data_IF_484746665694
#
_entry.id   IF_484746665694
#
_cell.length_a   1.000
_cell.length_b   1.000
_cell.length_c   1.000
_cell.angle_alpha   90.00
_cell.angle_beta   90.00
_cell.angle_gamma   90.00
#
_symmetry.space_group_name_H-M   'P 1'
#
loop_
_entity.id
_entity.type
_entity.pdbx_description
1 polymer ?
#
# COMPACT_ATOMS: atom_id res chain seq x y z
N UNK A 1 -0.75 21.46 1.74
CA UNK A 1 -1.76 20.75 2.06
C UNK A 1 -2.30 20.42 0.65
N UNK A 2 -3.12 19.40 0.42
CA UNK A 2 -3.37 19.31 -1.42
C UNK A 2 -4.61 20.38 -1.38
N UNK A 3 -5.04 20.33 -2.44
CA UNK A 3 -6.46 21.06 -3.25
C UNK A 3 -7.41 20.04 -3.68
N UNK A 4 -8.30 20.02 -2.96
CA UNK A 4 -9.03 18.47 -3.46
C UNK A 4 -10.31 19.24 -4.13
N UNK A 5 -10.56 18.65 -5.56
CA UNK A 5 -11.55 18.51 -6.39
C UNK A 5 -12.43 17.70 -6.39
N UNK A 6 -13.62 17.79 -6.32
CA UNK A 6 -14.63 16.35 -6.81
C UNK A 6 -15.96 17.08 -6.71
N UNK A 7 -16.33 16.56 -7.98
CA UNK A 7 -17.50 16.28 -8.70
C UNK A 7 -17.79 14.74 -9.02
N UNK A 8 -19.21 14.96 -9.24
CA UNK A 8 -20.02 13.37 -9.74
C UNK A 8 -20.20 13.43 -10.87
N UNK A 9 -20.38 12.25 -11.82
CA UNK A 9 -20.70 12.49 -13.11
C UNK A 9 -21.84 11.15 -13.44
N UNK A 10 -22.87 11.79 -13.25
CA UNK A 10 -24.55 10.80 -13.39
C UNK A 10 -24.61 9.76 -14.50
N UNK A 11 -24.35 8.78 -14.41
CA UNK A 11 -24.06 8.22 -15.29
C UNK A 11 -25.84 7.19 -16.01
N UNK A 12 -26.75 7.03 -15.05
CA UNK A 12 -28.09 6.94 -15.38
C UNK A 12 -29.19 7.48 -14.12
N UNK A 13 -30.23 7.18 -14.24
CA UNK A 13 -31.43 7.64 -13.10
C UNK A 13 -32.25 6.08 -13.00
N UNK A 14 -32.31 5.97 -11.74
CA UNK A 14 -33.52 4.71 -11.63
C UNK A 14 -34.62 5.37 -12.03
N UNK A 15 -35.41 4.04 -12.08
CA UNK A 15 -36.87 3.75 -13.37
C UNK A 15 -37.98 4.54 -12.25
N UNK A 16 -37.82 5.14 -11.04
CA UNK A 16 -38.70 5.65 -9.81
C UNK A 16 -37.65 7.34 -9.90
N UNK A 17 -36.91 7.57 -10.60
CA UNK A 17 -35.90 8.70 -10.50
C UNK A 17 -35.30 9.12 -9.01
N UNK A 18 -36.02 8.17 -7.56
CA UNK A 18 -35.53 8.70 -6.68
C UNK A 18 -34.19 7.91 -6.58
N UNK A 19 -33.62 7.32 -7.32
CA UNK A 19 -31.76 7.04 -6.92
C UNK A 19 -31.38 7.25 -8.16
N UNK A 20 -29.60 7.73 -8.03
CA UNK A 20 -28.87 7.93 -9.45
C UNK A 20 -27.38 6.87 -9.20
N UNK A 21 -27.23 6.87 -10.12
CA UNK A 21 -26.03 6.13 -10.20
C UNK A 21 -25.23 7.04 -11.00
N UNK A 22 -23.63 7.53 -9.99
CA UNK A 22 -22.91 8.48 -10.44
C UNK A 22 -21.44 7.46 -10.08
N UNK A 23 -20.70 8.27 -11.00
CA UNK A 23 -19.11 8.10 -10.69
C UNK A 23 -18.56 9.19 -9.75
N UNK A 24 -17.44 8.69 -8.15
CA UNK A 24 -17.44 9.93 -7.49
C UNK A 24 -16.10 10.41 -7.96
N UNK A 25 -15.64 11.30 -8.56
CA UNK A 25 -14.66 11.58 -8.63
C UNK A 25 -13.77 12.79 -8.38
N UNK A 26 -12.69 12.41 -7.70
CA UNK A 26 -11.99 13.43 -6.97
C UNK A 26 -10.25 13.51 -7.54
N UNK A 27 -9.74 14.54 -7.51
CA UNK A 27 -8.35 14.71 -8.22
C UNK A 27 -7.89 16.05 -6.73
N UNK A 28 -6.53 15.32 -6.44
CA UNK A 28 -6.08 16.52 -5.85
C UNK A 28 -4.58 17.16 -6.26
N UNK A 29 -4.38 18.00 -6.24
CA UNK A 29 -3.65 18.76 -6.69
C UNK A 29 -2.32 19.16 -5.75
N UNK A 30 -1.23 18.71 -6.02
CA UNK A 30 0.32 19.26 -5.26
C UNK A 30 0.34 20.69 -5.10
N UNK A 31 0.57 21.18 -3.72
CA UNK A 31 1.14 22.89 -3.93
C UNK A 31 2.28 22.73 -2.68
N UNK A 32 3.13 22.94 -3.78
CA UNK A 32 4.44 22.78 -3.05
C UNK A 32 4.70 24.04 -2.07
N UNK A 33 4.02 25.64 -2.41
CA UNK A 33 4.44 26.42 -1.47
C UNK A 33 3.83 26.80 -0.44
N UNK A 34 2.92 25.57 -0.02
CA UNK A 34 2.66 24.99 1.40
C UNK A 34 2.85 23.81 1.67
N UNK A 35 3.98 23.28 1.30
CA UNK A 35 4.06 22.18 1.93
C UNK A 35 6.07 22.04 2.52
N UNK A 36 6.55 21.71 3.64
CA UNK A 36 7.48 21.53 4.01
C UNK A 36 8.41 20.85 2.93
N UNK A 37 8.34 20.00 2.11
CA UNK A 37 8.90 19.01 1.13
C UNK A 37 8.75 19.33 0.05
N UNK A 38 9.24 18.25 -1.02
CA UNK A 38 8.83 17.92 -2.47
C UNK A 38 8.41 16.47 -2.25
N UNK A 39 7.30 16.41 -3.47
CA UNK A 39 7.12 15.05 -3.95
C UNK A 39 8.72 14.27 -4.13
N UNK A 40 9.70 14.40 -4.59
CA UNK A 40 10.52 13.96 -5.05
C UNK A 40 11.72 13.72 -3.68
N UNK A 41 11.36 14.38 -2.50
CA UNK A 41 11.98 13.94 -1.25
C UNK A 41 12.24 12.37 -1.15
N UNK A 42 13.37 11.95 -0.86
CA UNK A 42 13.73 10.21 -0.26
C UNK A 42 12.79 10.44 1.22
N UNK A 43 12.08 9.15 1.37
CA UNK A 43 11.74 8.80 2.67
C UNK A 43 11.67 7.19 2.57
N UNK A 44 12.84 6.87 4.05
CA UNK A 44 13.29 5.64 4.71
C UNK A 44 11.60 4.92 5.14
N UNK A 45 10.88 4.39 4.47
CA UNK A 45 9.95 3.09 5.25
C UNK A 45 10.21 1.62 5.42
N UNK A 46 9.42 1.49 6.07
CA UNK A 46 9.04 -0.35 6.58
C UNK A 46 8.27 -0.51 5.07
N UNK A 47 8.78 -2.08 4.53
CA UNK A 47 8.16 -2.54 3.57
C UNK A 47 7.07 -3.06 3.66
N UNK A 48 5.85 -2.09 3.71
CA UNK A 48 4.64 -2.97 4.41
C UNK A 48 3.91 -4.11 3.71
N UNK A 49 4.22 -4.22 2.43
CA UNK A 49 3.88 -4.95 1.95
C UNK A 49 4.31 -6.81 2.06
N UNK A 50 5.63 -6.62 1.35
CA UNK A 50 6.75 -7.96 2.17
C UNK A 50 6.15 -8.29 3.47
N UNK A 51 5.91 -7.19 4.90
CA UNK A 51 5.43 -7.38 6.22
C UNK A 51 4.34 -8.41 5.65
N UNK A 52 3.41 -7.13 5.59
CA UNK A 52 1.89 -7.97 5.48
C UNK A 52 1.64 -9.41 4.78
N UNK A 53 2.21 -9.96 3.26
CA UNK A 53 2.37 -11.02 2.67
C UNK A 53 2.64 -12.45 3.49
N UNK A 54 4.09 -12.04 4.28
CA UNK A 54 4.94 -12.76 5.07
C UNK A 54 3.93 -12.89 6.65
N UNK A 55 3.53 -11.94 7.05
CA UNK A 55 3.05 -11.96 8.60
C UNK A 55 1.43 -13.05 8.32
N UNK A 56 1.12 -12.49 7.31
CA UNK A 56 -0.10 -13.38 7.30
C UNK A 56 -0.17 -15.08 6.90
N UNK A 57 0.40 -15.14 6.04
CA UNK A 57 1.06 -16.80 5.71
C UNK A 57 1.96 -17.18 6.85
N UNK A 58 2.80 -16.52 7.65
CA UNK A 58 3.45 -17.65 9.25
C UNK A 58 2.33 -17.34 10.36
N UNK A 59 1.55 -16.37 10.55
CA UNK A 59 0.32 -16.58 11.28
C UNK A 59 -0.26 -17.25 11.09
N UNK A 60 -0.73 -17.37 10.23
CA UNK A 60 -2.18 -18.38 9.85
C UNK A 60 -1.25 -19.74 10.27
N UNK A 61 -0.29 -20.03 10.15
CA UNK A 61 0.59 -21.47 10.14
C UNK A 61 0.98 -21.52 11.56
N UNK A 62 1.39 -20.79 12.18
CA UNK A 62 2.01 -20.88 13.82
C UNK A 62 0.56 -20.83 15.07
N UNK A 63 0.19 -21.43 15.97
CA UNK A 63 -0.55 -21.73 17.01
C UNK A 63 -0.08 -20.33 18.09
N UNK A 64 -0.89 -19.31 17.71
CA UNK A 64 -0.69 -17.99 18.54
C UNK A 64 0.02 -18.44 19.80
N UNK A 65 1.34 -18.05 19.92
CA UNK A 65 1.90 -17.88 20.73
C UNK A 65 2.79 -16.62 20.84
N UNK A 66 2.74 -15.67 21.82
CA UNK A 66 3.28 -14.25 22.07
C UNK A 66 4.65 -14.32 22.31
N UNK A 67 5.45 -15.63 21.71
CA UNK A 67 6.79 -16.10 22.39
C UNK A 67 7.69 -16.18 20.97
N UNK A 68 7.08 -16.01 20.03
CA UNK A 68 8.06 -16.63 18.79
C UNK A 68 8.37 -15.58 17.53
N UNK A 69 8.18 -14.49 18.38
CA UNK A 69 8.23 -13.26 17.33
C UNK A 69 9.87 -13.36 16.98
N UNK A 70 11.04 -13.71 17.60
CA UNK A 70 12.28 -13.51 16.94
C UNK A 70 12.60 -14.69 15.72
N UNK A 71 11.95 -15.59 15.60
CA UNK A 71 11.65 -16.59 14.24
C UNK A 71 10.84 -16.31 13.52
N UNK A 72 10.11 -15.63 13.34
CA UNK A 72 9.31 -14.84 12.31
C UNK A 72 9.82 -13.95 12.00
N UNK A 73 10.31 -12.97 13.03
CA UNK A 73 11.34 -11.87 11.93
C UNK A 73 12.48 -12.40 11.75
N UNK A 74 12.93 -13.35 12.01
CA UNK A 74 14.64 -14.43 11.11
C UNK A 74 14.14 -15.07 9.90
N UNK A 75 12.96 -15.93 9.63
CA UNK A 75 12.46 -16.36 8.60
C UNK A 75 12.23 -14.47 6.83
N UNK A 76 11.22 -13.56 7.99
CA UNK A 76 11.02 -12.56 7.25
C UNK A 76 12.35 -11.98 6.57
N UNK A 77 13.12 -11.83 7.28
CA UNK A 77 14.37 -11.18 6.94
C UNK A 77 15.31 -12.18 5.57
N UNK A 78 14.58 -13.00 6.11
CA UNK A 78 15.81 -14.38 5.05
C UNK A 78 15.17 -14.90 4.16
N UNK A 79 13.55 -14.51 3.68
CA UNK A 79 12.88 -14.37 2.41
C UNK A 79 13.29 -12.68 2.05
N UNK A 80 12.87 -11.34 2.49
CA UNK A 80 13.79 -10.69 2.43
C UNK A 80 15.47 -10.73 1.48
N UNK A 81 16.12 -10.99 2.19
CA UNK A 81 17.21 -11.11 1.65
C UNK A 81 17.10 -12.11 0.44
N UNK A 82 16.73 -12.95 0.14
CA UNK A 82 16.51 -14.33 -1.22
C UNK A 82 16.26 -13.50 -2.22
N UNK A 83 15.14 -12.28 -1.86
CA UNK A 83 14.58 -11.51 -2.85
C UNK A 83 15.21 -10.65 -2.99
N UNK A 84 16.37 -10.12 -2.55
CA UNK A 84 17.16 -8.87 -2.89
C UNK A 84 15.90 -7.63 -2.45
N UNK A 85 15.06 -7.68 -1.60
CA UNK A 85 14.63 -6.74 -0.96
C UNK A 85 14.89 -6.55 0.14
N UNK A 86 15.34 -5.25 0.98
CA UNK A 86 14.87 -4.94 2.69
C UNK A 86 13.78 -4.66 3.21
N UNK A 87 14.15 -4.82 4.80
CA UNK A 87 13.07 -4.57 5.34
C UNK A 87 12.59 -2.97 5.35
N UNK A 88 13.71 -2.53 4.97
CA UNK A 88 13.19 -1.12 5.03
C UNK A 88 13.64 -0.22 3.65
N UNK A 89 13.17 0.71 2.72
CA UNK A 89 13.27 0.87 1.24
C UNK A 89 13.09 1.93 1.28
N UNK A 90 13.81 2.69 0.22
CA UNK A 90 14.32 4.32 0.61
C UNK A 90 13.03 4.28 -0.65
N UNK A 91 11.63 5.40 -0.83
CA UNK A 91 10.81 5.31 -1.71
C UNK A 91 10.62 7.43 -1.65
N UNK A 92 10.10 7.66 -3.11
CA UNK A 92 9.32 9.07 -2.36
C UNK A 92 8.18 9.27 -2.25
N UNK A 93 8.39 10.83 -1.79
CA UNK A 93 6.93 10.66 -1.06
C UNK A 93 5.60 10.86 -1.97
N UNK A 94 6.03 10.72 -3.51
CA UNK A 94 4.88 10.49 -4.70
C UNK A 94 4.46 9.07 -4.62
N UNK A 95 5.32 8.06 -4.41
CA UNK A 95 5.20 6.63 -5.00
C UNK A 95 4.54 6.59 -3.50
N UNK A 96 4.70 6.75 -2.30
CA UNK A 96 3.67 6.55 -1.13
C UNK A 96 2.96 6.96 -0.82
N UNK A 97 1.97 7.61 -2.39
CA UNK A 97 1.05 8.47 -2.42
C UNK A 97 -0.13 8.30 -3.06
N UNK A 98 1.19 7.81 -4.32
CA UNK A 98 0.30 7.14 -5.86
C UNK A 98 0.65 5.99 -5.53
N UNK A 99 1.34 5.42 -5.28
CA UNK A 99 1.77 3.93 -5.15
C UNK A 99 3.15 3.30 -6.20
N UNK A 100 3.53 2.60 -5.39
CA UNK A 100 4.80 2.02 -5.99
C UNK A 100 4.53 0.84 -6.72
N UNK A 101 5.23 0.50 -8.10
CA UNK A 101 5.40 -1.26 -7.77
C UNK A 101 6.18 -2.20 -7.08
N UNK A 102 5.70 -3.50 -6.52
CA UNK A 102 6.39 -3.88 -5.49
C UNK A 102 5.97 -5.56 -6.38
N UNK A 103 7.47 -6.17 -5.90
CA UNK A 103 7.86 -7.42 -7.49
C UNK A 103 7.71 -8.48 -6.10
N UNK A 104 7.33 -8.41 -4.71
CA UNK A 104 7.31 -9.62 -3.92
C UNK A 104 5.95 -10.07 -4.04
N UNK A 105 4.63 -9.18 -4.13
CA UNK A 105 3.63 -9.61 -4.25
C UNK A 105 3.00 -10.43 -5.20
N UNK A 106 3.72 -9.91 -6.40
CA UNK A 106 3.53 -10.75 -8.04
C UNK A 106 4.34 -12.49 -6.74
N UNK A 107 5.44 -12.91 -6.51
CA UNK A 107 5.78 -14.16 -6.09
C UNK A 107 4.48 -14.67 -4.66
N UNK A 108 3.77 -13.86 -3.72
CA UNK A 108 3.23 -14.28 -2.80
C UNK A 108 2.06 -14.79 -3.38
N UNK A 109 1.40 -14.33 -4.56
CA UNK A 109 0.58 -14.64 -5.36
C UNK A 109 0.47 -16.35 -5.90
N UNK A 110 1.92 -16.71 -6.27
CA UNK A 110 2.29 -17.86 -6.70
C UNK A 110 2.49 -18.45 -5.77
N UNK A 111 2.21 -18.41 -4.46
CA UNK A 111 2.64 -19.49 -3.22
C UNK A 111 1.49 -19.81 -2.51
N UNK A 112 0.39 -18.77 -2.65
CA UNK A 112 -0.88 -19.07 -1.74
C UNK A 112 -1.85 -19.72 -2.88
N UNK A 113 -1.66 -20.05 -4.51
CA UNK A 113 -2.35 -21.24 -4.98
C UNK A 113 -1.38 -22.26 -4.78
#
# INVERSE_FOLDING_TARGET
MDRQHRWKEIISWGKDEETVKFWALSSWKFDAERTVGSRKDKLTIVNLPAMAGVIRGLIEKLPLSFVIAPVVFGAVNVLFMTHGEGLLRQVTAAQLIEGYPFRILDTIDVVTK
#
